data_IF_371104992137
#
_entry.id   IF_371104992137
#
_cell.length_a   1.000
_cell.length_b   1.000
_cell.length_c   1.000
_cell.angle_alpha   90.00
_cell.angle_beta   90.00
_cell.angle_gamma   90.00
#
_symmetry.space_group_name_H-M   'P 1'
#
loop_
_entity.id
_entity.type
_entity.pdbx_description
1 polymer ?
#
# COMPACT_ATOMS: atom_id res chain seq x y z
N UNK A 1 19.19 -64.93 -21.64
CA UNK A 1 19.61 -63.16 -20.87
C UNK A 1 19.09 -62.18 -21.83
N UNK A 2 17.87 -62.22 -22.50
CA UNK A 2 17.00 -60.84 -22.99
C UNK A 2 15.97 -60.94 -22.34
N UNK A 3 15.23 -61.43 -21.69
CA UNK A 3 14.23 -60.75 -20.27
C UNK A 3 14.86 -60.01 -19.45
N UNK A 4 16.13 -59.78 -19.18
CA UNK A 4 16.84 -58.60 -18.32
C UNK A 4 17.10 -57.55 -18.63
N UNK A 5 17.34 -57.60 -20.26
CA UNK A 5 17.68 -56.31 -20.59
C UNK A 5 16.34 -55.61 -21.26
N UNK A 6 15.08 -56.30 -21.28
CA UNK A 6 13.78 -55.43 -21.57
C UNK A 6 13.82 -54.73 -20.21
N UNK A 7 13.60 -55.87 -19.20
CA UNK A 7 13.03 -55.10 -17.91
C UNK A 7 13.80 -53.50 -17.37
N UNK A 8 15.26 -53.68 -17.25
CA UNK A 8 15.78 -52.50 -17.65
C UNK A 8 15.44 -50.98 -18.28
N UNK A 9 15.46 -51.66 -19.78
CA UNK A 9 15.03 -50.35 -20.67
C UNK A 9 13.75 -50.32 -19.97
N UNK A 10 12.91 -51.06 -19.80
CA UNK A 10 11.17 -50.48 -19.07
C UNK A 10 11.67 -49.68 -17.73
N UNK A 11 12.12 -50.07 -16.61
CA UNK A 11 12.80 -49.34 -16.01
C UNK A 11 13.55 -48.03 -16.04
N UNK A 12 14.33 -47.98 -17.09
CA UNK A 12 14.87 -46.75 -17.57
C UNK A 12 13.73 -46.06 -17.99
N UNK A 13 13.15 -46.35 -18.81
CA UNK A 13 11.49 -45.39 -19.73
C UNK A 13 10.68 -45.22 -18.68
N UNK A 14 10.41 -45.77 -17.46
CA UNK A 14 9.69 -45.25 -16.37
C UNK A 14 10.62 -44.27 -15.33
N UNK A 15 11.77 -44.28 -15.57
CA UNK A 15 13.00 -43.69 -14.30
C UNK A 15 13.02 -41.97 -15.40
N UNK A 16 12.94 -42.16 -16.71
CA UNK A 16 12.48 -41.52 -17.64
C UNK A 16 11.40 -40.12 -17.84
N UNK A 17 10.37 -40.21 -16.68
CA UNK A 17 8.96 -39.30 -16.27
C UNK A 17 10.57 -38.44 -15.21
N UNK A 18 11.08 -37.17 -16.12
CA UNK A 18 11.53 -36.17 -15.44
C UNK A 18 10.39 -35.86 -15.14
N UNK A 19 10.26 -35.68 -13.32
CA UNK A 19 9.88 -34.45 -12.80
C UNK A 19 10.84 -33.39 -13.21
N UNK A 20 9.40 -33.24 -14.37
CA UNK A 20 9.17 -31.88 -14.72
C UNK A 20 8.71 -31.12 -13.36
N UNK A 21 9.55 -30.85 -12.25
CA UNK A 21 8.90 -30.03 -11.84
C UNK A 21 8.28 -28.91 -12.03
N UNK A 22 6.92 -28.90 -12.12
CA UNK A 22 5.53 -28.38 -13.00
C UNK A 22 5.96 -27.13 -12.23
N UNK A 23 6.91 -25.81 -12.63
CA UNK A 23 6.76 -24.69 -11.32
C UNK A 23 5.65 -24.29 -10.85
N UNK A 24 5.67 -24.12 -9.42
CA UNK A 24 4.24 -24.13 -8.96
C UNK A 24 3.68 -22.98 -9.21
N UNK A 25 2.31 -22.73 -9.68
CA UNK A 25 1.97 -21.65 -10.44
C UNK A 25 1.78 -20.66 -9.57
N UNK A 26 2.81 -19.65 -9.64
CA UNK A 26 2.32 -18.11 -9.32
C UNK A 26 1.39 -17.09 -10.32
N UNK A 27 0.46 -16.25 -8.51
CA UNK A 27 0.25 -15.37 -9.41
C UNK A 27 0.43 -14.43 -9.89
N UNK A 28 2.28 -14.15 -10.17
CA UNK A 28 2.91 -13.02 -10.99
C UNK A 28 3.14 -13.13 -12.41
N UNK A 29 2.92 -14.23 -12.47
CA UNK A 29 3.21 -15.17 -14.24
C UNK A 29 2.02 -14.88 -15.09
N UNK A 30 1.01 -14.67 -14.35
CA UNK A 30 -0.42 -14.04 -14.66
C UNK A 30 -1.20 -12.36 -14.33
N UNK A 31 -0.62 -11.60 -13.70
CA UNK A 31 -0.92 -10.53 -13.43
C UNK A 31 0.04 -9.65 -13.61
N UNK A 32 -0.16 -8.39 -14.12
CA UNK A 32 0.45 -7.15 -14.77
C UNK A 32 0.81 -6.39 -13.76
N UNK A 33 2.39 -6.41 -13.30
CA UNK A 33 2.97 -5.20 -12.56
C UNK A 33 3.60 -4.19 -12.97
N UNK A 34 2.87 -3.01 -12.58
CA UNK A 34 3.59 -1.78 -13.09
C UNK A 34 5.14 -1.77 -12.48
N UNK A 35 6.05 -1.15 -13.08
CA UNK A 35 7.38 -0.40 -12.19
C UNK A 35 7.54 0.57 -12.44
N UNK A 36 6.98 2.04 -13.15
CA UNK A 36 6.46 3.19 -12.62
C UNK A 36 5.16 3.39 -12.67
N UNK A 37 4.87 5.03 -12.58
CA UNK A 37 3.54 5.31 -12.26
C UNK A 37 3.32 6.43 -11.95
N UNK A 38 2.22 6.76 -11.79
CA UNK A 38 1.75 8.53 -10.97
C UNK A 38 0.31 8.14 -10.99
N UNK A 39 0.04 8.27 -9.40
CA UNK A 39 -1.10 8.10 -9.16
C UNK A 39 -1.57 9.50 -8.39
N UNK A 40 -3.18 9.88 -8.49
CA UNK A 40 -3.60 10.99 -7.97
C UNK A 40 -4.70 10.02 -7.25
N UNK A 41 -5.19 10.28 -5.75
CA UNK A 41 -6.20 9.84 -5.09
C UNK A 41 -6.54 10.30 -3.72
N UNK A 42 -7.63 10.26 -3.26
CA UNK A 42 -8.26 10.62 -1.81
C UNK A 42 -7.91 9.18 -1.60
N UNK A 43 -7.03 10.01 -0.09
CA UNK A 43 -6.99 8.85 1.25
C UNK A 43 -7.88 9.31 2.14
N UNK A 44 -8.38 8.27 2.87
CA UNK A 44 -8.83 8.39 4.19
C UNK A 44 -7.96 7.35 5.43
N UNK A 45 -6.85 7.82 5.87
CA UNK A 45 -6.12 7.62 7.01
C UNK A 45 -6.96 6.89 8.12
N UNK A 46 -7.08 6.04 8.28
CA UNK A 46 -7.64 4.73 9.31
C UNK A 46 -8.84 5.52 9.89
N UNK A 47 -10.10 4.98 9.47
CA UNK A 47 -11.55 4.80 10.03
C UNK A 47 -11.66 4.36 10.52
N UNK A 48 -11.87 4.45 11.85
CA UNK A 48 -12.59 3.10 12.67
C UNK A 48 -13.85 3.11 12.50
N UNK A 49 -14.39 2.03 12.46
CA UNK A 49 -15.86 1.41 11.94
C UNK A 49 -16.18 0.62 13.26
N UNK A 50 -17.76 0.72 13.43
CA UNK A 50 -18.87 -0.18 14.09
C UNK A 50 -19.86 -0.61 13.23
N UNK A 51 -19.96 -1.93 13.91
CA UNK A 51 -20.89 -3.07 13.07
C UNK A 51 -20.16 -3.82 12.03
N UNK A 52 -18.87 -3.95 11.98
CA UNK A 52 -18.11 -4.60 10.86
C UNK A 52 -17.83 -6.25 11.58
N UNK A 53 -18.60 -7.28 10.82
CA UNK A 53 -18.77 -8.74 11.04
C UNK A 53 -18.25 -9.19 9.82
N UNK A 54 -16.96 -9.10 10.20
CA UNK A 54 -16.23 -10.25 8.88
C UNK A 54 -15.28 -11.74 9.62
N UNK A 55 -16.19 -12.23 9.67
CA UNK A 55 -15.09 -13.77 10.49
C UNK A 55 -14.91 -14.74 9.46
N UNK A 56 -15.50 -14.58 8.02
CA UNK A 56 -15.35 -16.08 7.14
C UNK A 56 -14.99 -15.32 5.64
N UNK A 57 -14.27 -15.58 5.06
CA UNK A 57 -13.78 -15.68 3.07
C UNK A 57 -15.24 -15.47 2.88
N UNK A 58 -16.55 -16.51 3.24
CA UNK A 58 -18.07 -16.22 3.02
C UNK A 58 -18.53 -14.52 3.19
N UNK A 59 -18.29 -13.75 4.28
CA UNK A 59 -18.52 -12.73 4.56
C UNK A 59 -17.87 -11.64 3.90
N UNK A 60 -16.62 -11.70 3.47
CA UNK A 60 -15.84 -10.70 2.80
C UNK A 60 -16.12 -11.24 1.33
N UNK A 61 -16.42 -12.10 0.69
CA UNK A 61 -17.46 -12.47 -0.70
C UNK A 61 -18.47 -11.43 -0.74
N UNK A 62 -19.54 -11.72 0.84
CA UNK A 62 -20.45 -10.73 0.38
C UNK A 62 -20.82 -9.65 0.52
N UNK A 63 -20.04 -9.09 1.46
CA UNK A 63 -19.76 -7.87 1.77
C UNK A 63 -19.36 -6.98 0.41
N UNK A 64 -18.44 -7.80 -0.08
CA UNK A 64 -18.08 -7.44 -1.64
C UNK A 64 -18.96 -7.11 -2.88
N UNK A 65 -19.87 -8.02 -3.09
CA UNK A 65 -20.74 -7.79 -3.60
C UNK A 65 -22.12 -7.24 -3.20
N UNK A 66 -21.82 -6.80 -2.42
CA UNK A 66 -23.22 -5.95 -1.71
C UNK A 66 -23.16 -4.10 -2.05
N UNK A 67 -21.37 -4.20 -1.65
CA UNK A 67 -20.64 -3.28 -2.45
C UNK A 67 -20.81 -2.24 -4.07
N UNK A 68 -20.31 -3.52 -4.49
CA UNK A 68 -20.75 -3.44 -6.24
C UNK A 68 -21.79 -3.64 -6.75
N UNK A 69 -22.53 -4.06 -5.79
CA UNK A 69 -24.08 -3.75 -6.33
C UNK A 69 -25.06 -2.33 -6.32
N UNK A 70 -23.97 -1.72 -5.58
CA UNK A 70 -24.58 0.03 -5.44
C UNK A 70 -23.84 0.48 -6.66
N UNK A 71 -24.17 1.69 -7.09
CA UNK A 71 -23.59 2.11 -8.61
C UNK A 71 -22.65 3.24 -8.00
N UNK A 72 -21.94 3.48 -8.60
CA UNK A 72 -20.20 4.42 -8.19
C UNK A 72 -20.93 5.64 -8.09
N UNK A 73 -20.39 6.26 -6.98
CA UNK A 73 -20.97 7.67 -7.27
C UNK A 73 -19.48 7.85 -5.86
N UNK A 74 -18.81 8.89 -6.15
CA UNK A 74 -17.73 9.82 -5.50
C UNK A 74 -18.22 10.53 -4.76
N UNK A 75 -19.04 11.35 -5.33
CA UNK A 75 -19.40 12.38 -3.63
C UNK A 75 -20.08 11.63 -2.80
N UNK A 76 -20.88 10.62 -2.78
CA UNK A 76 -21.45 9.54 -2.04
C UNK A 76 -20.37 9.34 -1.10
N UNK A 77 -19.40 8.34 -2.06
CA UNK A 77 -18.00 7.64 -1.02
C UNK A 77 -17.20 8.68 -0.23
N UNK A 78 -17.17 9.93 -1.05
CA UNK A 78 -16.08 10.47 -0.06
C UNK A 78 -17.13 11.59 1.17
N UNK A 79 -18.30 11.34 1.44
CA UNK A 79 -19.38 11.41 2.55
C UNK A 79 -19.26 10.46 3.27
N UNK A 80 -18.67 9.15 3.16
CA UNK A 80 -19.32 7.89 3.82
C UNK A 80 -20.57 7.34 3.72
N UNK A 81 -21.29 7.95 2.91
CA UNK A 81 -22.88 7.74 3.12
C UNK A 81 -23.12 6.22 2.38
N UNK A 82 -21.98 5.61 2.03
CA UNK A 82 -22.14 3.95 1.32
C UNK A 82 -22.20 3.21 2.48
N UNK A 83 -21.41 3.67 3.72
CA UNK A 83 -21.35 2.73 4.64
C UNK A 83 -22.33 2.75 5.48
N UNK A 84 -23.14 3.80 5.67
CA UNK A 84 -24.46 3.67 6.22
C UNK A 84 -25.33 2.66 6.05
N UNK A 85 -25.01 2.24 4.13
CA UNK A 85 -26.21 1.48 3.28
C UNK A 85 -26.22 0.11 3.78
N UNK A 86 -24.48 0.12 4.69
CA UNK A 86 -23.92 -1.35 4.97
C UNK A 86 -24.65 -1.17 6.85
N UNK A 87 -24.95 -0.26 7.11
CA UNK A 87 -25.31 -0.56 8.76
C UNK A 87 -24.25 0.28 9.23
N UNK A 88 -22.97 0.36 9.01
CA UNK A 88 -21.60 0.33 9.68
C UNK A 88 -21.33 2.06 9.93
N UNK A 89 -20.78 2.30 11.10
CA UNK A 89 -21.00 3.69 11.29
C UNK A 89 -19.16 4.38 11.96
N UNK A 90 -19.08 5.47 11.52
CA UNK A 90 -17.88 6.10 11.87
C UNK A 90 -17.25 6.59 13.26
N UNK A 91 -16.79 6.01 13.85
CA UNK A 91 -16.29 5.68 15.23
C UNK A 91 -16.24 7.27 15.58
N UNK A 92 -17.13 8.24 16.35
CA UNK A 92 -16.11 9.74 16.85
C UNK A 92 -15.73 9.80 17.79
N UNK A 93 -13.83 9.82 17.53
CA UNK A 93 -13.29 9.45 18.92
C UNK A 93 -13.49 10.80 19.12
N UNK A 94 -14.05 11.06 20.77
CA UNK A 94 -13.88 12.22 21.74
C UNK A 94 -12.48 12.21 22.03
N UNK A 95 -12.29 13.84 21.84
CA UNK A 95 -10.91 14.55 22.26
C UNK A 95 -10.96 14.35 23.92
N UNK A 96 -9.87 13.90 24.41
CA UNK A 96 -9.95 14.62 26.09
C UNK A 96 -9.94 15.43 26.46
N UNK A 97 -10.78 16.07 27.37
CA UNK A 97 -10.58 17.50 27.84
C UNK A 97 -8.87 18.00 27.94
N UNK A 98 -9.09 19.30 27.47
CA UNK A 98 -7.43 20.01 27.79
C UNK A 98 -7.16 19.68 29.34
N UNK A 99 -6.36 19.52 29.87
CA UNK A 99 -5.60 19.69 31.36
C UNK A 99 -5.97 21.41 31.43
N UNK A 100 -6.62 21.84 33.01
CA UNK A 100 -6.95 22.80 33.28
C UNK A 100 -5.49 23.97 32.70
N UNK A 101 -5.84 25.00 31.93
CA UNK A 101 -4.52 26.23 31.49
C UNK A 101 -4.40 25.87 30.44
N UNK A 102 -4.51 25.08 29.59
CA UNK A 102 -3.60 24.68 28.31
C UNK A 102 -4.75 24.56 27.32
N UNK A 103 -4.78 25.53 25.95
CA UNK A 103 -5.63 25.05 24.80
C UNK A 103 -4.83 24.08 23.96
N UNK A 104 -5.55 23.14 24.40
CA UNK A 104 -4.99 22.00 23.15
C UNK A 104 -6.03 22.05 22.49
N UNK A 105 -5.59 22.95 20.89
CA UNK A 105 -6.27 23.29 19.75
C UNK A 105 -6.12 21.57 18.87
N UNK A 106 -6.52 20.50 18.84
CA UNK A 106 -6.47 19.19 18.25
C UNK A 106 -6.61 19.67 16.89
N UNK A 107 -6.03 20.06 15.95
CA UNK A 107 -6.52 20.22 14.63
C UNK A 107 -6.63 18.50 14.21
N UNK A 108 -7.79 17.77 14.06
CA UNK A 108 -8.42 16.94 12.94
C UNK A 108 -8.22 17.51 11.58
N UNK A 109 -6.97 16.61 11.18
CA UNK A 109 -6.96 16.91 9.58
C UNK A 109 -8.33 16.64 8.92
N UNK A 110 -8.68 16.75 7.70
CA UNK A 110 -10.27 16.29 6.78
C UNK A 110 -9.72 14.77 7.12
N UNK A 111 -11.22 14.47 6.88
CA UNK A 111 -11.38 12.66 7.09
C UNK A 111 -10.34 12.29 5.45
N UNK A 112 -10.76 12.89 4.46
CA UNK A 112 -10.03 12.87 3.07
C UNK A 112 -8.31 13.59 2.38
N UNK A 113 -7.61 12.63 2.84
CA UNK A 113 -6.65 14.00 1.84
C UNK A 113 -6.26 13.49 0.41
N UNK A 114 -5.84 14.73 0.04
CA UNK A 114 -5.33 14.36 -1.48
C UNK A 114 -3.70 14.27 -1.34
N UNK A 115 -3.80 12.82 -1.74
CA UNK A 115 -2.44 12.37 -2.34
C UNK A 115 -1.94 12.18 -3.31
N UNK A 116 -0.81 12.85 -3.83
CA UNK A 116 -0.11 12.11 -5.55
C UNK A 116 1.31 11.41 -5.26
N UNK A 117 1.05 10.34 -5.78
CA UNK A 117 1.86 9.22 -5.76
C UNK A 117 2.90 8.83 -6.97
N UNK A 118 4.46 9.38 -7.40
CA UNK A 118 5.55 8.98 -8.34
C UNK A 118 6.44 8.38 -7.75
N UNK A 119 6.43 7.41 -8.93
CA UNK A 119 7.40 5.84 -8.64
C UNK A 119 7.91 5.48 -9.97
N UNK A 120 9.29 4.91 -9.57
CA UNK A 120 10.18 3.67 -10.32
C UNK A 120 10.22 2.48 -9.43
N UNK A 121 11.15 1.51 -9.81
CA UNK A 121 11.45 0.35 -9.18
C UNK A 121 12.81 0.77 -8.08
N UNK A 122 12.66 1.94 -8.61
CA UNK A 122 13.88 2.56 -6.88
C UNK A 122 14.02 3.45 -6.31
N UNK A 123 12.63 4.34 -6.66
CA UNK A 123 12.30 5.62 -6.24
C UNK A 123 10.84 5.66 -5.83
N UNK A 124 10.55 6.68 -4.97
CA UNK A 124 9.12 6.70 -4.87
C UNK A 124 9.37 8.44 -3.99
N UNK A 125 8.06 9.03 -4.47
CA UNK A 125 7.88 10.23 -3.21
C UNK A 125 6.13 10.35 -3.41
N UNK A 126 5.75 10.18 -2.43
CA UNK A 126 4.35 10.35 -1.81
C UNK A 126 4.42 11.38 -1.21
N UNK A 127 2.90 12.46 -1.93
CA UNK A 127 2.73 14.22 -1.60
C UNK A 127 1.39 13.96 -0.91
N UNK A 128 1.26 13.92 0.04
CA UNK A 128 0.00 13.94 0.99
C UNK A 128 0.08 15.27 1.17
N UNK A 129 -1.19 16.28 0.96
CA UNK A 129 -1.40 17.85 1.22
C UNK A 129 -3.41 17.34 1.79
N UNK A 130 -3.19 18.39 2.83
CA UNK A 130 -4.45 19.28 2.91
C UNK A 130 -4.47 20.25 3.48
N UNK A 131 -5.57 21.22 3.65
CA UNK A 131 -5.12 22.83 4.03
C UNK A 131 -4.33 23.48 3.90
N UNK A 132 -3.70 23.50 4.54
CA UNK A 132 -2.37 24.98 4.10
C UNK A 132 -1.20 23.95 4.30
N UNK A 133 -0.91 22.43 4.77
CA UNK A 133 -0.21 21.54 5.05
C UNK A 133 0.16 20.74 3.78
N UNK A 134 1.26 20.53 3.52
CA UNK A 134 1.82 19.45 2.76
C UNK A 134 2.45 18.05 3.63
N UNK A 135 2.85 16.91 3.30
CA UNK A 135 3.68 15.85 4.31
C UNK A 135 3.91 15.19 2.85
N UNK A 136 5.27 15.14 2.77
CA UNK A 136 6.52 14.57 1.99
C UNK A 136 7.06 13.17 2.10
N UNK A 137 7.06 11.86 1.91
CA UNK A 137 7.56 10.76 1.81
C UNK A 137 7.96 10.46 1.40
N UNK A 138 9.30 10.39 1.27
CA UNK A 138 10.29 9.73 -0.21
C UNK A 138 10.79 8.64 0.42
N UNK A 139 11.70 8.40 -0.96
CA UNK A 139 12.65 7.00 -0.57
C UNK A 139 13.52 7.04 -1.93
N UNK A 140 14.57 6.81 -1.64
CA UNK A 140 15.51 6.46 -2.97
C UNK A 140 16.47 5.17 -2.80
N UNK A 141 17.34 4.86 -3.67
CA UNK A 141 18.29 3.89 -2.94
C UNK A 141 19.30 4.87 -2.12
N UNK A 142 19.44 5.80 -1.55
CA UNK A 142 20.60 6.61 -1.16
C UNK A 142 19.90 7.12 0.24
N UNK A 143 18.56 7.12 0.19
CA UNK A 143 18.16 7.91 1.28
C UNK A 143 16.78 7.91 1.12
N UNK A 144 16.27 7.82 2.80
CA UNK A 144 15.03 8.93 2.97
C UNK A 144 14.35 9.98 3.70
N UNK A 145 13.12 10.40 3.12
CA UNK A 145 12.73 11.91 3.79
C UNK A 145 11.47 11.88 3.75
N UNK A 146 11.46 12.15 5.24
CA UNK A 146 9.82 13.22 5.69
C UNK A 146 9.65 14.51 5.55
N UNK A 147 9.29 14.76 4.94
CA UNK A 147 9.09 16.41 5.11
C UNK A 147 7.34 17.18 5.33
N UNK A 148 7.29 17.85 6.32
CA UNK A 148 6.27 18.44 6.81
C UNK A 148 6.31 20.00 6.51
N UNK A 149 5.44 20.13 5.32
CA UNK A 149 5.33 21.86 5.29
C UNK A 149 4.18 21.95 5.82
N UNK A 150 4.35 23.82 6.54
CA UNK A 150 2.76 24.42 6.80
C UNK A 150 3.58 25.95 6.34
N UNK A 151 2.24 26.12 5.60
CA UNK A 151 2.43 27.80 5.10
C UNK A 151 4.24 27.55 4.51
N UNK A 152 5.04 28.80 4.82
CA UNK A 152 6.56 28.77 4.79
C UNK A 152 7.06 27.77 5.14
N UNK A 153 7.02 27.21 6.27
CA UNK A 153 7.87 26.43 7.48
C UNK A 153 8.14 25.12 7.19
N UNK A 154 9.49 24.47 6.48
CA UNK A 154 9.45 23.29 6.60
C UNK A 154 10.09 22.73 7.77
N UNK A 155 10.01 20.84 7.94
CA UNK A 155 10.48 19.97 9.03
C UNK A 155 11.08 18.98 8.10
N UNK A 156 12.27 18.60 8.05
CA UNK A 156 12.73 17.56 7.47
C UNK A 156 13.32 16.49 8.37
N UNK A 157 12.56 15.36 8.34
CA UNK A 157 13.51 13.81 9.03
C UNK A 157 13.96 13.41 7.36
N UNK A 158 15.73 13.62 7.46
CA UNK A 158 16.22 12.32 6.54
C UNK A 158 17.34 11.61 7.37
N UNK A 159 17.32 10.54 6.67
CA UNK A 159 17.98 8.86 6.90
C UNK A 159 18.74 7.78 6.35
N UNK A 160 19.23 7.05 6.50
CA UNK A 160 19.60 6.21 5.85
C UNK A 160 17.73 5.56 5.26
N UNK A 161 18.32 5.08 4.23
CA UNK A 161 17.16 3.97 3.52
C UNK A 161 16.36 2.77 4.62
N UNK A 162 15.48 2.91 5.14
CA UNK A 162 15.13 1.74 6.17
C UNK A 162 14.17 0.79 5.56
N UNK A 163 14.24 -0.54 6.01
CA UNK A 163 13.12 -1.33 5.14
C UNK A 163 11.79 -1.13 5.61
N UNK A 164 10.91 -1.12 4.59
CA UNK A 164 9.63 -0.47 4.23
C UNK A 164 8.69 -0.90 6.04
N UNK A 165 7.97 0.54 6.58
CA UNK A 165 7.57 -0.20 8.10
C UNK A 165 5.67 -0.30 7.35
N UNK A 166 5.11 -0.81 8.19
CA UNK A 166 3.73 -1.31 7.81
C UNK A 166 3.04 -0.14 8.29
N UNK A 167 2.23 0.73 7.19
CA UNK A 167 1.19 1.95 7.36
C UNK A 167 1.76 2.76 6.22
N UNK A 168 2.88 2.76 5.78
CA UNK A 168 3.22 3.23 4.82
C UNK A 168 2.56 3.24 3.19
N UNK A 169 2.50 3.87 2.33
CA UNK A 169 1.36 3.61 1.29
C UNK A 169 2.56 2.56 0.33
N UNK A 170 2.08 1.46 -0.34
CA UNK A 170 2.94 1.02 -0.73
C UNK A 170 2.24 0.70 -2.14
N UNK A 171 1.79 1.08 -3.62
CA UNK A 171 1.68 1.09 -4.48
C UNK A 171 1.29 -0.36 -4.74
N UNK A 172 2.14 -0.86 -4.54
CA UNK A 172 2.33 -2.31 -5.60
C UNK A 172 1.03 -3.06 -3.96
N UNK A 173 1.53 -2.98 -2.60
CA UNK A 173 0.77 -3.34 -2.13
C UNK A 173 -0.64 -2.98 -1.95
N UNK A 174 -0.77 -1.76 -2.09
CA UNK A 174 -2.59 -1.16 -2.09
C UNK A 174 -3.44 -1.76 -3.37
N UNK A 175 -2.67 -2.15 -4.73
CA UNK A 175 -3.20 -2.63 -6.00
C UNK A 175 -2.73 -4.03 -5.78
N UNK A 176 -2.51 -4.79 -5.09
CA UNK A 176 -2.33 -6.42 -4.81
C UNK A 176 -1.43 -6.48 -5.81
N UNK A 177 -0.60 -6.10 -5.80
CA UNK A 177 0.75 -6.24 -7.37
C UNK A 177 2.00 -6.60 -6.07
N UNK A 178 1.79 -6.96 -4.66
CA UNK A 178 2.89 -7.21 -4.22
C UNK A 178 3.49 -7.96 -4.94
N UNK A 179 4.92 -8.12 -4.74
CA UNK A 179 5.85 -9.58 -5.44
C UNK A 179 5.75 -10.48 -3.88
N UNK A 180 5.75 -9.66 -2.36
CA UNK A 180 5.55 -10.97 -1.41
C UNK A 180 4.04 -12.03 -1.80
N UNK A 181 3.28 -11.69 -2.26
CA UNK A 181 1.84 -12.40 -2.70
C UNK A 181 2.26 -12.65 -4.03
N UNK A 182 2.61 -12.25 -4.64
CA UNK A 182 2.55 -12.48 -5.91
C UNK A 182 3.45 -13.99 -7.07
N UNK A 183 5.20 -13.95 -6.10
CA UNK A 183 5.88 -14.24 -6.21
C UNK A 183 5.95 -16.02 -5.88
N UNK A 184 4.89 -16.00 -4.23
CA UNK A 184 4.78 -16.72 -4.17
C UNK A 184 3.90 -18.24 -4.95
N UNK A 185 4.42 -19.58 -4.67
CA UNK A 185 3.34 -20.81 -4.84
C UNK A 185 2.00 -20.45 -4.26
N UNK A 186 0.62 -20.53 -5.04
CA UNK A 186 -0.64 -20.87 -4.37
C UNK A 186 -0.78 -21.77 -4.97
N UNK A 187 -2.03 -22.56 -3.98
CA UNK A 187 -3.11 -23.87 -3.86
C UNK A 187 -4.34 -22.62 -4.48
N UNK A 188 -5.20 -23.28 -5.47
CA UNK A 188 -7.02 -23.42 -5.38
C UNK A 188 -7.63 -23.91 -4.61
N UNK A 189 -8.47 -23.23 -3.55
CA UNK A 189 -9.39 -23.74 -2.83
C UNK A 189 -10.67 -23.36 -3.21
N UNK A 190 -11.90 -23.55 -2.92
CA UNK A 190 -13.23 -23.45 -3.06
C UNK A 190 -13.41 -23.36 -1.70
N UNK A 191 -14.49 -21.71 -1.65
CA UNK A 191 -15.06 -21.46 -0.72
C UNK A 191 -16.25 -20.59 -1.54
N UNK A 192 -17.53 -19.91 -0.49
CA UNK A 192 -18.48 -19.37 -0.87
C UNK A 192 -19.28 -19.38 -2.42
N UNK A 193 -18.93 -20.55 -2.86
CA UNK A 193 -19.31 -20.87 -4.69
C UNK A 193 -18.38 -20.23 -5.32
N UNK A 194 -17.03 -19.56 -4.93
CA UNK A 194 -15.48 -19.05 -5.04
C UNK A 194 -14.49 -19.73 -5.25
N UNK A 195 -13.93 -19.64 -6.52
CA UNK A 195 -12.09 -20.52 -6.32
C UNK A 195 -11.19 -19.37 -6.24
N UNK A 196 -10.64 -19.68 -5.21
CA UNK A 196 -9.75 -18.28 -4.68
C UNK A 196 -8.15 -19.17 -4.75
N UNK A 197 -7.28 -18.26 -5.07
CA UNK A 197 -5.66 -18.92 -5.07
C UNK A 197 -5.22 -18.14 -3.49
N UNK A 198 -4.83 -19.13 -2.69
CA UNK A 198 -4.36 -19.38 -1.70
C UNK A 198 -2.97 -19.40 -1.74
N UNK A 199 -2.53 -18.12 -0.66
CA UNK A 199 -0.91 -18.10 -0.95
C UNK A 199 -0.59 -18.39 1.01
N UNK A 200 0.04 -19.24 0.86
CA UNK A 200 0.61 -19.82 2.68
C UNK A 200 1.54 -18.53 3.00
N UNK A 201 1.37 -18.51 4.77
CA UNK A 201 2.55 -18.06 5.38
C UNK A 201 2.80 -18.64 6.54
N UNK A 202 3.46 -18.60 7.64
CA UNK A 202 3.80 -19.58 8.69
C UNK A 202 2.20 -18.78 9.73
N UNK A 203 2.16 -17.82 9.81
CA UNK A 203 1.00 -17.74 10.75
C UNK A 203 -0.42 -17.51 10.08
N UNK A 204 -0.69 -17.03 8.87
CA UNK A 204 -2.14 -17.03 8.01
C UNK A 204 -1.81 -17.68 6.74
N UNK A 205 -3.04 -17.38 6.03
CA UNK A 205 -3.38 -17.35 4.60
C UNK A 205 -3.80 -15.82 4.01
N UNK A 206 -3.20 -15.88 2.48
CA UNK A 206 -3.93 -14.88 1.88
C UNK A 206 -4.65 -15.51 0.99
N UNK A 207 -6.46 -15.32 0.92
CA UNK A 207 -7.06 -16.00 0.16
C UNK A 207 -7.32 -15.13 -1.06
N UNK A 208 -6.63 -15.16 -1.94
CA UNK A 208 -6.77 -14.44 -3.56
C UNK A 208 -8.44 -14.42 -4.28
N UNK A 209 -9.16 -13.87 -4.12
CA UNK A 209 -10.15 -13.46 -4.97
C UNK A 209 -10.22 -13.01 -6.76
N UNK A 210 -9.40 -13.67 -7.47
CA UNK A 210 -8.51 -13.21 -8.70
C UNK A 210 -9.70 -13.54 -9.93
N UNK A 211 -9.97 -12.34 -10.67
CA UNK A 211 -11.12 -12.44 -11.63
C UNK A 211 -9.63 -13.02 -13.17
N UNK A 212 -10.00 -14.29 -13.44
CA UNK A 212 -8.95 -14.95 -14.33
C UNK A 212 -9.05 -14.27 -15.76
N UNK A 213 -10.34 -13.88 -16.36
CA UNK A 213 -10.26 -12.95 -17.02
C UNK A 213 -9.69 -11.49 -17.23
N UNK A 214 -9.78 -10.79 -16.49
CA UNK A 214 -9.40 -9.62 -16.68
C UNK A 214 -8.18 -8.70 -15.84
N UNK A 215 -7.37 -10.02 -15.45
CA UNK A 215 -6.04 -9.16 -14.71
C UNK A 215 -6.12 -8.40 -13.81
N UNK A 216 -7.42 -9.07 -12.50
CA UNK A 216 -7.53 -8.01 -11.71
C UNK A 216 -7.53 -9.22 -10.20
N UNK A 217 -7.56 -8.31 -8.81
CA UNK A 217 -7.77 -8.97 -7.88
C UNK A 217 -8.76 -8.21 -7.53
N UNK A 218 -9.79 -8.77 -7.20
CA UNK A 218 -11.37 -8.16 -6.82
C UNK A 218 -11.09 -8.52 -5.10
N UNK A 219 -10.74 -9.28 -4.31
CA UNK A 219 -10.78 -9.17 -2.69
C UNK A 219 -9.29 -10.15 -2.38
N UNK A 220 -9.08 -9.98 -1.32
CA UNK A 220 -8.28 -10.50 -0.37
C UNK A 220 -8.53 -10.64 1.05
N UNK A 221 -8.79 -12.22 1.45
CA UNK A 221 -8.83 -11.97 2.92
C UNK A 221 -7.63 -12.40 3.64
N UNK A 222 -7.14 -12.14 4.54
CA UNK A 222 -6.14 -12.59 5.31
C UNK A 222 -6.60 -13.52 6.45
N UNK A 223 -6.36 -14.73 6.26
CA UNK A 223 -7.03 -16.48 7.29
C UNK A 223 -5.75 -16.05 8.31
N UNK A 224 -6.08 -16.14 9.81
CA UNK A 224 -5.20 -16.70 10.79
C UNK A 224 -5.66 -18.05 10.70
N UNK A 225 -3.97 -18.76 10.36
CA UNK A 225 -4.20 -20.62 10.59
C UNK A 225 -4.91 -21.31 11.85
N UNK A 226 -4.76 -20.41 12.43
CA UNK A 226 -4.81 -21.18 14.10
C UNK A 226 -6.25 -21.38 14.08
N UNK A 227 -7.16 -19.80 14.23
CA UNK A 227 -8.69 -19.52 14.63
C UNK A 227 -9.28 -19.66 13.43
N UNK A 228 -8.40 -20.08 12.14
CA UNK A 228 -9.52 -19.69 10.77
C UNK A 228 -10.71 -19.21 10.75
N UNK A 229 -10.30 -17.75 11.08
CA UNK A 229 -11.15 -16.28 10.99
C UNK A 229 -10.31 -15.57 10.36
N UNK A 230 -11.28 -14.51 9.63
CA UNK A 230 -10.27 -13.67 8.79
C UNK A 230 -9.55 -12.78 9.98
N UNK A 231 -8.79 -12.10 9.83
CA UNK A 231 -8.10 -11.00 10.35
C UNK A 231 -7.80 -9.75 9.87
N UNK A 232 -8.01 -9.92 8.39
CA UNK A 232 -8.40 -8.33 7.70
C UNK A 232 -8.61 -8.80 6.68
N UNK A 233 -9.24 -7.92 5.63
CA UNK A 233 -9.68 -8.24 4.16
C UNK A 233 -9.38 -6.73 3.36
N UNK A 234 -8.98 -6.55 2.13
CA UNK A 234 -8.89 -5.44 1.18
C UNK A 234 -10.01 -6.17 0.47
N UNK A 235 -10.54 -5.28 -0.41
CA UNK A 235 -11.96 -4.99 -1.15
C UNK A 235 -11.52 -3.85 -2.33
N UNK A 236 -11.37 -4.55 -4.05
CA UNK A 236 -10.92 -3.83 -4.60
C UNK A 236 -12.29 -3.41 -5.58
N UNK A 237 -12.73 -2.33 -5.45
CA UNK A 237 -14.59 -2.01 -6.42
C UNK A 237 -14.19 -1.23 -7.27
N UNK A 238 -14.92 -1.43 -8.38
CA UNK A 238 -15.83 -0.71 -9.32
C UNK A 238 -14.49 -0.50 -10.39
N UNK A 239 -14.25 -1.71 -10.88
CA UNK A 239 -13.09 -1.99 -12.04
C UNK A 239 -13.02 -0.87 -12.74
N UNK A 240 -11.92 -0.01 -13.33
CA UNK A 240 -12.18 0.67 -14.42
C UNK A 240 -11.72 -0.06 -15.46
N UNK A 241 -11.89 -0.02 -16.56
CA UNK A 241 -11.96 -0.76 -18.03
C UNK A 241 -10.36 -0.48 -18.31
N UNK A 242 -9.56 -1.30 -18.80
CA UNK A 242 -8.08 -0.47 -19.32
C UNK A 242 -8.00 0.57 -20.43
N UNK A 243 -7.35 1.68 -20.22
CA UNK A 243 -7.27 2.61 -20.84
C UNK A 243 -5.51 2.45 -21.42
N UNK A 244 -5.00 3.32 -22.52
CA UNK A 244 -4.15 3.71 -22.97
C UNK A 244 -3.07 4.41 -22.13
N UNK A 245 -3.63 4.90 -20.76
CA UNK A 245 -2.63 5.20 -19.35
C UNK A 245 -2.76 3.79 -18.60
N UNK A 246 -3.74 2.89 -19.03
CA UNK A 246 -3.14 1.63 -17.86
C UNK A 246 -3.69 0.61 -18.43
N UNK A 247 -3.13 -0.63 -18.50
CA UNK A 247 -3.65 -1.48 -19.58
C UNK A 247 -4.01 -2.56 -18.89
N UNK A 248 -3.86 -2.70 -17.06
CA UNK A 248 -4.89 -3.47 -16.50
C UNK A 248 -6.28 -2.96 -16.08
N UNK A 249 -7.14 -3.42 -15.75
CA UNK A 249 -8.29 -2.62 -14.67
C UNK A 249 -7.86 -2.10 -13.68
N UNK A 250 -8.12 -1.18 -13.08
CA UNK A 250 -8.01 -0.22 -12.16
C UNK A 250 -8.82 -0.28 -11.20
N UNK A 251 -9.04 -0.30 -9.60
CA UNK A 251 -9.98 0.33 -9.03
C UNK A 251 -10.32 1.33 -8.85
N UNK A 252 -11.39 2.08 -9.19
CA UNK A 252 -12.10 3.13 -8.00
C UNK A 252 -11.65 3.08 -6.52
N UNK A 253 -11.90 2.41 -6.13
CA UNK A 253 -11.86 2.55 -4.58
C UNK A 253 -11.33 1.30 -4.08
N UNK A 254 -10.75 1.06 -2.87
CA UNK A 254 -10.27 0.09 -2.34
C UNK A 254 -10.59 0.35 -1.22
N UNK A 255 -11.08 -0.84 -0.02
CA UNK A 255 -11.19 -0.66 1.13
C UNK A 255 -10.18 -1.46 1.72
N UNK A 256 -9.48 -1.34 2.93
CA UNK A 256 -8.48 -2.52 3.79
C UNK A 256 -9.00 -2.19 4.79
N UNK A 257 -9.59 -3.35 5.56
CA UNK A 257 -10.06 -3.60 7.06
C UNK A 257 -8.93 -4.30 7.48
N UNK A 258 -8.41 -3.55 8.71
CA UNK A 258 -7.53 -4.19 9.96
C UNK A 258 -8.80 -4.91 11.26
N UNK A 259 -8.95 -5.85 10.95
CA UNK A 259 -10.01 -6.45 12.22
C UNK A 259 -9.06 -6.70 13.54
N UNK A 260 -9.32 -5.66 14.23
CA UNK A 260 -8.88 -5.99 15.66
C UNK A 260 -10.03 -6.90 16.40
N UNK A 261 -9.16 -7.90 17.88
CA UNK A 261 -10.27 -8.13 18.82
C UNK A 261 -11.26 -7.50 19.44
N UNK A 262 -11.50 -6.00 19.87
CA UNK A 262 -12.09 -5.41 20.21
C UNK A 262 -13.04 -4.97 18.63
N UNK A 263 -14.06 -5.34 19.16
CA UNK A 263 -15.46 -4.81 17.49
C UNK A 263 -15.26 -3.68 17.25
N UNK A 264 -14.64 -3.21 16.96
CA UNK A 264 -14.03 -2.10 16.58
C UNK A 264 -13.13 -2.04 14.96
N UNK A 265 -13.27 -2.10 13.96
CA UNK A 265 -12.79 -2.08 12.39
C UNK A 265 -12.13 -1.31 11.91
N UNK A 266 -10.59 -1.30 12.08
CA UNK A 266 -9.76 -0.19 11.61
C UNK A 266 -9.61 -0.77 9.73
N UNK A 267 -10.50 1.04 9.15
CA UNK A 267 -10.68 1.09 7.51
C UNK A 267 -9.72 1.90 7.43
N UNK A 268 -8.94 1.43 6.21
CA UNK A 268 -7.81 2.33 5.39
C UNK A 268 -8.34 2.41 3.71
N UNK A 269 -9.47 3.35 3.39
CA UNK A 269 -9.61 3.72 2.01
C UNK A 269 -8.79 4.39 1.26
N UNK A 270 -9.14 4.25 -0.11
CA UNK A 270 -7.85 4.72 -1.09
C UNK A 270 -9.49 5.06 -2.42
N UNK A 271 -9.27 6.11 -2.51
CA UNK A 271 -10.52 6.64 -3.63
C UNK A 271 -9.08 7.07 -4.79
N UNK A 272 -9.00 6.43 -5.74
CA UNK A 272 -8.33 6.72 -7.26
C UNK A 272 -9.14 7.70 -8.02
N UNK A 273 -8.27 8.80 -8.26
CA UNK A 273 -8.78 9.99 -9.22
C UNK A 273 -8.39 9.65 -10.76
N UNK A 274 -6.71 9.14 -10.68
CA UNK A 274 -6.09 9.37 -11.50
C UNK A 274 -4.92 8.24 -11.35
N UNK A 275 -4.73 7.52 -12.68
CA UNK A 275 -3.69 6.32 -12.69
C UNK A 275 -2.61 6.50 -14.67
N UNK A 276 -1.66 6.76 -14.12
CA UNK A 276 -0.61 6.38 -15.62
C UNK A 276 0.48 5.48 -14.92
N UNK A 277 0.82 4.50 -15.62
CA UNK A 277 1.80 3.91 -15.29
C UNK A 277 2.59 3.72 -17.24
N UNK A 278 2.03 4.29 -18.04
CA UNK A 278 2.64 4.01 -19.27
C UNK A 278 3.22 5.34 -19.93
N UNK A 279 2.93 6.54 -19.29
CA UNK A 279 3.71 7.61 -19.69
C UNK A 279 4.75 7.62 -18.42
N UNK A 280 6.36 8.17 -18.63
CA UNK A 280 7.23 8.04 -17.99
C UNK A 280 7.35 8.97 -16.65
N UNK A 281 8.05 8.68 -15.59
CA UNK A 281 7.29 10.07 -14.51
C UNK A 281 8.66 10.88 -14.89
N UNK A 282 8.98 12.19 -14.84
CA UNK A 282 9.72 13.30 -15.04
C UNK A 282 10.37 13.08 -13.80
N UNK A 283 11.34 13.13 -14.28
CA UNK A 283 12.77 13.73 -12.56
C UNK A 283 12.41 14.64 -11.48
N UNK A 284 11.45 15.51 -12.22
CA UNK A 284 11.32 16.51 -11.11
C UNK A 284 10.01 16.10 -10.27
N UNK A 285 9.08 15.27 -10.49
CA UNK A 285 7.76 14.73 -9.45
C UNK A 285 8.84 13.53 -8.50
N UNK A 286 10.02 12.92 -8.98
CA UNK A 286 10.95 12.21 -7.89
C UNK A 286 11.53 12.85 -7.20
N UNK A 287 11.44 14.17 -6.88
CA UNK A 287 12.74 15.55 -6.54
C UNK A 287 11.88 15.88 -5.13
N UNK A 288 12.60 15.76 -4.08
CA UNK A 288 12.24 16.36 -2.68
C UNK A 288 13.04 17.84 -2.52
N UNK A 289 12.42 19.01 -3.29
CA UNK A 289 13.05 20.56 -2.57
C UNK A 289 12.44 20.72 -1.41
N UNK A 290 14.21 21.31 -1.02
CA UNK A 290 13.60 22.16 0.80
C UNK A 290 14.46 23.36 0.24
N UNK A 291 13.54 24.46 1.13
CA UNK A 291 14.05 25.81 1.22
C UNK A 291 15.27 25.91 2.17
N UNK A 292 15.81 27.19 2.06
CA UNK A 292 16.73 27.67 3.12
C UNK A 292 15.75 27.89 4.50
N UNK A 293 16.93 28.01 5.53
CA UNK A 293 16.00 28.35 7.21
C UNK A 293 15.19 27.11 7.59
N UNK A 294 14.91 25.86 6.53
CA UNK A 294 13.91 24.45 6.75
C UNK A 294 14.50 23.62 8.00
N UNK A 295 13.92 23.64 8.77
CA UNK A 295 14.65 22.50 10.16
C UNK A 295 14.97 21.09 9.82
N UNK A 296 15.85 20.83 9.55
CA UNK A 296 16.57 19.61 8.97
C UNK A 296 16.78 18.72 10.68
N UNK A 297 16.45 17.45 10.45
CA UNK A 297 16.61 16.87 11.77
C UNK A 297 17.48 15.59 10.74
N UNK A 298 18.88 15.03 10.93
CA UNK A 298 19.00 13.53 11.15
C UNK A 298 18.77 12.87 12.57
N UNK A 299 18.39 11.66 12.28
CA UNK A 299 18.00 10.54 12.88
C UNK A 299 19.15 9.29 12.97
N UNK A 300 20.45 9.55 14.19
CA UNK A 300 21.11 8.36 14.02
C UNK A 300 20.55 7.62 15.24
N UNK A 301 20.98 6.65 15.65
CA UNK A 301 20.47 5.62 17.07
C UNK A 301 21.42 6.22 18.34
N UNK A 302 22.44 7.42 18.12
CA UNK A 302 22.90 7.82 19.27
C UNK A 302 23.16 9.59 19.01
N UNK A 303 22.34 9.89 18.04
CA UNK A 303 23.08 11.64 17.70
C UNK A 303 21.66 12.62 17.11
N UNK A 304 20.80 13.10 17.92
CA UNK A 304 20.02 14.07 16.94
C UNK A 304 20.67 15.11 16.75
N UNK A 305 20.89 15.02 15.79
CA UNK A 305 21.45 15.86 14.37
C UNK A 305 20.53 17.28 14.07
N UNK A 306 19.99 18.15 15.27
CA UNK A 306 18.61 19.05 14.30
C UNK A 306 19.63 20.82 14.22
N UNK A 307 19.55 21.12 12.77
CA UNK A 307 20.05 22.13 11.91
C UNK A 307 18.97 22.99 11.15
N UNK A 308 19.24 24.27 11.09
CA UNK A 308 18.66 24.46 9.57
C UNK A 308 19.59 24.76 8.45
N UNK A 309 19.15 24.59 7.44
CA UNK A 309 19.54 24.60 5.88
C UNK A 309 20.11 25.77 5.58
N UNK A 310 21.23 25.88 5.40
CA UNK A 310 21.95 27.45 4.91
C UNK A 310 21.25 27.64 3.89
N UNK A 311 20.94 27.24 2.66
CA UNK A 311 20.51 27.08 1.33
C UNK A 311 19.43 26.70 0.58
N UNK A 312 18.38 26.39 -0.16
CA UNK A 312 17.86 26.08 -0.91
C UNK A 312 18.46 24.46 -1.06
N UNK A 313 17.96 23.66 -1.66
CA UNK A 313 18.31 22.65 -2.03
C UNK A 313 16.91 21.88 -2.91
N UNK A 314 17.61 21.50 -4.27
CA UNK A 314 16.29 20.93 -5.27
C UNK A 314 15.65 18.96 -5.32
N UNK A 315 17.20 18.69 -4.13
CA UNK A 315 16.50 17.19 -4.38
C UNK A 315 17.40 17.04 -3.05
N UNK A 316 16.77 16.69 -2.29
CA UNK A 316 17.56 16.15 -0.43
C UNK A 316 17.79 14.77 -0.42
N UNK A 317 16.15 14.02 -1.52
CA UNK A 317 15.86 12.62 -1.16
C UNK A 317 17.46 11.90 -1.92
N UNK A 318 17.92 12.37 -3.12
CA UNK A 318 19.37 12.03 -3.59
C UNK A 318 20.51 12.27 -2.95
N UNK A 319 20.77 12.66 -1.57
CA UNK A 319 21.63 12.80 -1.29
C UNK A 319 22.00 12.10 -0.16
N UNK A 320 23.23 11.96 0.55
CA UNK A 320 23.33 10.79 1.23
C UNK A 320 23.15 12.09 2.76
N UNK A 321 22.83 11.52 4.49
CA UNK A 321 22.92 12.84 5.35
C UNK A 321 23.72 13.17 5.67
N UNK A 322 25.10 12.52 5.55
CA UNK A 322 26.07 12.60 5.53
C UNK A 322 26.54 14.26 5.11
N UNK A 323 26.34 14.05 3.62
CA UNK A 323 26.84 15.10 2.85
C UNK A 323 26.03 16.22 2.79
N UNK A 324 24.81 16.20 3.76
CA UNK A 324 23.67 17.18 4.23
C UNK A 324 24.36 17.93 5.63
N UNK A 325 24.93 17.27 5.91
CA UNK A 325 25.67 17.25 7.44
C UNK A 325 26.40 18.31 7.22
N UNK A 326 27.66 17.65 6.06
CA UNK A 326 28.88 18.67 5.87
C UNK A 326 28.77 19.66 4.92
N UNK A 327 27.41 19.76 4.22
CA UNK A 327 26.68 21.53 3.68
C UNK A 327 26.50 22.26 4.74
N UNK A 328 25.75 21.66 6.02
CA UNK A 328 25.71 22.50 6.99
C UNK A 328 26.78 23.18 7.61
N UNK A 329 27.86 22.62 7.72
CA UNK A 329 29.02 22.35 8.40
C UNK A 329 30.26 23.48 7.75
N UNK A 330 30.30 22.87 7.00
CA UNK A 330 31.25 24.07 5.97
C UNK A 330 30.98 25.15 5.53
N UNK A 331 29.40 25.83 6.01
CA UNK A 331 29.31 27.24 5.63
C UNK A 331 29.07 28.05 7.11
N UNK A 332 30.09 26.83 8.23
CA UNK A 332 30.21 27.48 9.70
C UNK A 332 31.26 28.59 10.37
N UNK A 333 32.23 27.65 8.79
CA UNK A 333 33.88 28.04 8.80
C UNK A 333 34.36 29.19 7.71
N UNK A 334 33.68 30.50 7.30
CA UNK A 334 34.46 30.78 6.64
C UNK A 334 35.31 31.44 6.77
#
# INVERSE_FOLDING_TARGET
MFGRRLLLLVLLALASTELVLAEEPKLRDRLTVPRQGHLELQRAIIADLDGVQLQTVADVVQMRDQLEAFAYDRQAILKWNFLDQLGFSVVKHEIPPSPPGVKIELIQGPAWTTTIYDYTQETFVDRTSYDTTEHIYARSPVSEVSLHQSGDSQTIIHSAPQPQRPGNFVPDEVLARNKRSLERPYVLRQAAGQTFHVVEFQRYENWLLVDPKQDAVLAIASVDKKNNQVVGCTLFLYLQQPNEKCRFPMPRLILNFGLLPDDVCHVTMYHFDQADFETPVKRQQLQVPVKQGARYTYKAETLDYQRRLPRDVDDILNLFPETVQKMIQKQRNP
#
